data_IF_428610410581
#
_entry.id   IF_428610410581
#
_cell.length_a   1.000
_cell.length_b   1.000
_cell.length_c   1.000
_cell.angle_alpha   90.00
_cell.angle_beta   90.00
_cell.angle_gamma   90.00
#
_symmetry.space_group_name_H-M   'P 1'
#
loop_
_entity.id
_entity.type
_entity.pdbx_description
1 polymer ?
#
# COMPACT_ATOMS: atom_id res chain seq x y z
N UNK A 1 13.10 -12.34 9.28
CA UNK A 1 11.43 -11.79 9.53
C UNK A 1 11.30 -11.10 7.75
N UNK A 2 9.49 -12.47 7.86
CA UNK A 2 9.00 -11.71 6.04
C UNK A 2 9.03 -11.11 6.11
N UNK A 3 8.90 -10.65 4.03
CA UNK A 3 8.58 -9.19 3.77
C UNK A 3 7.32 -8.59 4.20
N UNK A 4 6.34 -8.90 4.49
CA UNK A 4 5.02 -8.33 4.78
C UNK A 4 5.12 -7.77 5.85
N UNK A 5 5.76 -8.41 6.99
CA UNK A 5 6.15 -8.43 8.21
C UNK A 5 6.97 -7.45 8.45
N UNK A 6 7.83 -7.08 7.70
CA UNK A 6 8.49 -5.77 7.49
C UNK A 6 7.87 -4.62 6.93
N UNK A 7 7.46 -4.87 5.81
CA UNK A 7 6.50 -3.89 5.56
C UNK A 7 5.28 -3.15 6.21
N UNK A 8 4.89 -4.25 7.57
CA UNK A 8 3.55 -3.72 8.48
C UNK A 8 4.54 -2.55 9.22
N UNK A 9 5.79 -2.83 9.93
CA UNK A 9 6.62 -2.13 10.68
C UNK A 9 7.42 -1.13 10.09
N UNK A 10 7.60 -1.03 8.86
CA UNK A 10 7.73 0.33 8.21
C UNK A 10 6.61 1.47 7.85
N UNK A 11 5.48 0.81 7.40
CA UNK A 11 4.39 1.83 6.70
C UNK A 11 2.67 1.03 7.58
N UNK A 12 2.95 0.43 7.81
CA UNK A 12 1.53 0.46 8.59
C UNK A 12 1.07 1.61 9.08
N UNK A 13 2.04 1.98 10.30
CA UNK A 13 1.47 3.19 11.20
C UNK A 13 1.44 4.54 10.21
N UNK A 14 1.83 4.75 9.24
CA UNK A 14 1.47 5.54 8.17
C UNK A 14 0.02 5.28 7.11
N UNK A 15 -0.28 4.14 7.14
CA UNK A 15 -1.40 3.90 6.42
C UNK A 15 -2.77 3.89 7.83
N UNK A 16 -2.77 3.91 8.72
CA UNK A 16 -3.67 3.74 9.88
C UNK A 16 -3.72 5.04 9.97
N UNK A 17 -2.77 5.90 10.07
CA UNK A 17 -2.80 7.38 10.61
C UNK A 17 -3.64 8.33 8.82
N UNK A 18 -3.88 7.64 7.87
CA UNK A 18 -4.06 7.59 7.08
C UNK A 18 -5.47 7.33 6.50
N UNK A 19 -6.26 6.93 7.64
CA UNK A 19 -7.44 6.14 7.69
C UNK A 19 -7.49 5.19 6.99
N UNK A 20 -6.42 4.57 6.62
CA UNK A 20 -6.66 2.79 5.81
C UNK A 20 -6.80 1.83 7.57
N UNK A 21 -7.73 0.71 6.74
CA UNK A 21 -7.20 -0.15 7.95
C UNK A 21 -7.24 -1.70 6.97
N UNK A 22 -6.53 -2.47 8.06
CA UNK A 22 -6.36 -4.05 7.19
C UNK A 22 -7.81 -4.62 7.11
N UNK A 23 -7.95 -5.18 5.87
CA UNK A 23 -8.92 -6.05 5.84
C UNK A 23 -8.69 -7.50 5.24
N UNK A 24 -7.72 -7.91 5.32
CA UNK A 24 -7.24 -9.34 5.71
C UNK A 24 -5.78 -8.83 5.46
N UNK A 25 -5.00 -10.35 5.92
CA UNK A 25 -4.01 -10.57 5.63
C UNK A 25 -3.66 -12.10 5.40
N UNK A 26 -2.85 -12.31 4.30
CA UNK A 26 -2.13 -13.41 3.86
C UNK A 26 -0.49 -13.46 3.99
N UNK A 27 -0.16 -15.01 4.35
CA UNK A 27 1.60 -14.73 4.21
C UNK A 27 2.09 -13.84 2.93
N UNK A 28 1.55 -13.55 1.69
CA UNK A 28 2.34 -13.06 0.15
C UNK A 28 1.33 -11.82 0.39
N UNK A 29 0.40 -11.54 0.85
CA UNK A 29 -0.28 -10.32 0.18
C UNK A 29 -1.41 -9.86 1.38
N UNK A 30 -1.68 -8.73 1.46
CA UNK A 30 -2.27 -7.58 2.54
C UNK A 30 -3.20 -6.97 1.77
N UNK A 31 -4.80 -6.55 2.20
CA UNK A 31 -5.05 -5.43 1.61
C UNK A 31 -5.41 -4.67 3.07
N UNK A 32 -5.35 -3.61 2.31
CA UNK A 32 -5.78 -1.99 3.32
C UNK A 32 -7.18 -1.54 2.88
N UNK A 33 -7.55 -0.62 3.19
CA UNK A 33 -9.27 -0.28 2.93
C UNK A 33 -9.11 1.06 3.78
N UNK A 34 -9.87 1.92 3.28
CA UNK A 34 -10.09 3.14 3.38
C UNK A 34 -12.05 3.70 3.51
N UNK A 35 -12.20 4.29 4.47
CA UNK A 35 -14.06 4.46 4.38
C UNK A 35 -14.21 4.90 2.86
N UNK A 36 -14.16 5.41 2.42
CA UNK A 36 -14.30 5.91 0.93
C UNK A 36 -14.33 5.07 -0.40
N UNK A 37 -13.80 3.40 0.25
CA UNK A 37 -13.30 2.70 -0.07
C UNK A 37 -12.60 2.65 -1.13
N UNK A 38 -11.29 3.43 -1.23
CA UNK A 38 -9.97 3.34 -1.78
C UNK A 38 -8.96 2.12 -0.59
N UNK A 39 -8.83 1.06 -1.51
CA UNK A 39 -7.63 -0.09 -1.26
C UNK A 39 -6.47 -0.09 -1.78
N UNK A 40 -5.40 -0.46 -1.16
CA UNK A 40 -4.07 -0.81 -1.48
C UNK A 40 -3.64 -2.20 -0.88
N UNK A 41 -3.33 -2.84 -2.22
CA UNK A 41 -2.75 -4.00 -2.04
C UNK A 41 -1.79 -4.13 -2.10
N UNK A 42 -1.10 -5.05 -1.06
CA UNK A 42 0.41 -4.99 -1.21
C UNK A 42 0.54 -6.30 -1.38
N UNK A 43 1.35 -7.15 -2.11
CA UNK A 43 2.29 -8.34 -2.74
C UNK A 43 3.58 -8.58 -2.89
N UNK A 44 4.24 -9.40 -1.82
CA UNK A 44 5.80 -9.40 -2.42
C UNK A 44 5.95 -10.33 -3.51
N UNK A 45 6.62 -10.08 -4.33
CA UNK A 45 7.37 -10.22 -5.29
C UNK A 45 8.42 -11.10 -5.21
N UNK A 46 8.58 -12.13 -4.75
CA UNK A 46 10.01 -13.12 -4.25
C UNK A 46 11.11 -12.93 -5.17
N UNK A 47 10.80 -12.95 -6.51
CA UNK A 47 11.51 -12.74 -7.97
C UNK A 47 12.17 -11.44 -8.07
N UNK A 48 11.82 -10.63 -7.67
CA UNK A 48 12.21 -9.33 -8.00
C UNK A 48 12.99 -8.71 -6.97
N UNK A 49 12.34 -9.44 -5.77
CA UNK A 49 12.53 -8.73 -3.67
C UNK A 49 11.66 -7.41 -3.48
N UNK A 50 11.04 -7.24 -4.30
CA UNK A 50 10.27 -6.01 -4.26
C UNK A 50 8.82 -5.95 -3.79
N UNK A 51 8.33 -5.22 -3.47
CA UNK A 51 6.13 -5.16 -2.77
C UNK A 51 6.09 -4.34 -4.43
N UNK A 52 4.53 -5.41 -5.08
CA UNK A 52 3.90 -5.10 -6.04
C UNK A 52 2.96 -4.30 -4.99
N UNK A 53 1.86 -3.01 -5.33
CA UNK A 53 1.49 -1.95 -4.43
C UNK A 53 -0.26 -2.19 -5.64
N UNK A 54 -0.85 -2.28 -5.87
CA UNK A 54 -1.96 -1.81 -6.55
C UNK A 54 -3.75 -0.95 -5.39
N UNK A 55 -3.01 0.11 -5.99
CA UNK A 55 -4.02 1.02 -5.36
C UNK A 55 -5.32 1.48 -6.28
N UNK A 56 -6.40 0.72 -5.35
CA UNK A 56 -7.76 1.58 -6.47
C UNK A 56 -8.52 2.15 -5.76
N UNK A 57 -8.60 3.12 -6.73
CA UNK A 57 -9.55 4.72 -5.87
C UNK A 57 -11.38 3.77 -6.28
N UNK A 58 -12.17 5.14 -5.22
CA UNK A 58 -13.55 4.58 -5.37
C UNK A 58 -14.05 4.93 -6.95
N UNK A 59 -13.95 5.28 -7.82
CA UNK A 59 -14.36 4.78 -9.22
C UNK A 59 -13.82 3.46 -10.03
N UNK A 60 -12.80 2.72 -9.32
CA UNK A 60 -12.19 1.84 -9.52
C UNK A 60 -11.09 1.95 -10.73
N UNK A 61 -10.55 3.08 -10.72
CA UNK A 61 -9.29 3.55 -11.58
C UNK A 61 -7.97 2.76 -10.57
N UNK A 62 -7.63 2.18 -11.28
CA UNK A 62 -6.59 0.83 -10.44
C UNK A 62 -4.70 1.58 -10.70
N UNK A 63 -3.92 1.94 -10.11
CA UNK A 63 -2.23 2.18 -10.04
C UNK A 63 -1.89 1.14 -9.75
N UNK A 64 -0.41 1.04 -10.41
CA UNK A 64 0.31 0.05 -10.29
C UNK A 64 1.84 0.04 -9.82
N UNK A 65 2.62 0.00 -8.63
CA UNK A 65 3.67 0.42 -8.69
C UNK A 65 4.67 -0.56 -7.74
N UNK A 66 6.01 -1.05 -7.97
CA UNK A 66 7.12 -1.48 -7.26
C UNK A 66 7.33 -0.89 -6.80
N UNK A 67 7.83 -1.25 -5.24
CA UNK A 67 8.20 -0.27 -4.29
C UNK A 67 9.23 -1.16 -3.73
N UNK A 68 10.39 -0.98 -3.00
CA UNK A 68 11.52 -1.44 -2.23
C UNK A 68 10.94 -1.79 -0.47
N UNK A 69 11.04 -2.79 0.61
CA UNK A 69 10.85 -2.90 1.20
C UNK A 69 10.87 -1.31 2.13
N UNK A 70 11.51 -0.61 2.05
CA UNK A 70 11.95 0.41 3.25
C UNK A 70 11.37 1.69 2.19
N UNK A 71 11.16 1.76 1.03
CA UNK A 71 10.70 2.40 0.04
C UNK A 71 12.06 3.94 0.04
N UNK A 72 12.50 3.08 -0.32
CA UNK A 72 13.97 4.01 0.21
C UNK A 72 13.79 5.28 -1.19
N UNK A 73 12.98 5.04 -2.20
CA UNK A 73 12.73 6.12 -3.25
C UNK A 73 11.53 6.94 -3.07
N UNK A 74 10.90 6.73 -1.55
CA UNK A 74 9.94 7.43 -1.35
C UNK A 74 8.72 7.56 -2.33
N UNK A 75 8.46 6.65 -3.35
CA UNK A 75 7.56 5.88 -4.19
C UNK A 75 5.87 5.84 -3.31
N UNK A 76 6.72 4.75 -2.29
CA UNK A 76 4.75 4.36 -1.57
C UNK A 76 4.27 5.59 -0.86
N UNK A 77 5.44 6.57 0.36
CA UNK A 77 5.19 7.77 0.77
C UNK A 77 4.69 8.47 0.35
N UNK A 78 4.88 8.82 -1.31
CA UNK A 78 4.46 10.25 -1.97
C UNK A 78 2.95 9.50 -2.87
N UNK A 79 3.15 8.42 -2.52
CA UNK A 79 1.60 7.64 -3.35
C UNK A 79 0.04 7.82 -2.00
N UNK A 80 0.84 7.48 -0.88
CA UNK A 80 -0.12 7.48 0.27
C UNK A 80 -0.23 8.91 0.10
N UNK A 81 0.47 10.01 0.23
CA UNK A 81 0.23 11.72 0.31
C UNK A 81 -0.25 12.21 -0.63
N UNK A 82 -0.31 11.51 -1.86
CA UNK A 82 -1.57 12.01 -3.01
C UNK A 82 -2.66 11.50 -2.42
N UNK A 83 -3.22 10.46 -2.12
CA UNK A 83 -4.69 9.93 -2.26
C UNK A 83 -5.24 11.24 -1.26
N UNK A 84 -4.64 12.29 -0.33
CA UNK A 84 -5.69 12.94 0.29
C UNK A 84 -5.51 14.32 -0.81
N UNK A 85 -5.20 14.71 -2.09
CA UNK A 85 -5.41 15.72 -2.85
C UNK A 85 -6.77 15.18 -3.27
N UNK A 86 -7.97 15.98 -3.21
CA UNK A 86 -9.35 15.77 -3.84
C UNK A 86 -9.28 16.11 -5.58
N UNK A 87 -7.83 16.30 -6.17
CA UNK A 87 -7.68 16.19 -7.39
C UNK A 87 -7.53 14.41 -7.29
N UNK A 88 -7.42 13.66 -6.96
CA UNK A 88 -7.33 12.20 -7.17
C UNK A 88 -8.54 11.39 -7.05
N UNK A 89 -9.44 12.07 -6.25
CA UNK A 89 -11.15 11.62 -5.96
C UNK A 89 -12.18 11.78 -7.45
#
# INVERSE_FOLDING_TARGET
MPPLEQFKQFHEPTLLNEGFTKVFGLPHKIRYRRGDGTTIDIEWESGKQVLFVVTTLPDSTAYHSYISLKDESGIFKRLVGRLHDPAYR
#
